data_IF_138940682955
#
_entry.id   IF_138940682955
#
_cell.length_a   1.000
_cell.length_b   1.000
_cell.length_c   1.000
_cell.angle_alpha   90.00
_cell.angle_beta   90.00
_cell.angle_gamma   90.00
#
_symmetry.space_group_name_H-M   'P 1'
#
loop_
_entity.id
_entity.type
_entity.pdbx_description
1 polymer ?
#
# COMPACT_ATOMS: atom_id res chain seq x y z
N UNK A 1 26.63 33.49 -2.06
CA UNK A 1 25.50 33.84 -1.92
C UNK A 1 24.61 33.47 -0.47
N UNK A 2 24.85 31.78 -0.17
CA UNK A 2 23.67 30.74 0.74
C UNK A 2 23.84 32.00 2.04
N UNK A 3 25.19 32.26 2.63
CA UNK A 3 25.10 32.93 3.76
C UNK A 3 24.42 34.00 4.07
N UNK A 4 23.57 34.86 2.77
CA UNK A 4 22.98 36.03 2.81
C UNK A 4 21.44 35.66 3.26
N UNK A 5 20.92 34.21 2.86
CA UNK A 5 19.62 33.97 2.50
C UNK A 5 19.06 33.61 4.29
N UNK A 6 20.07 33.19 4.95
CA UNK A 6 20.39 32.29 6.06
C UNK A 6 19.56 33.68 7.34
N UNK A 7 20.18 34.93 6.78
CA UNK A 7 20.53 36.08 7.87
C UNK A 7 19.07 36.53 7.66
N UNK A 8 17.90 36.44 6.60
CA UNK A 8 16.35 36.87 6.35
C UNK A 8 15.65 36.00 7.02
N UNK A 9 15.86 35.14 7.09
CA UNK A 9 14.76 34.05 7.90
C UNK A 9 14.91 34.69 9.10
N UNK A 10 12.92 34.93 9.62
CA UNK A 10 12.97 35.25 10.68
C UNK A 10 12.78 34.63 11.83
N UNK A 11 13.09 35.42 13.05
CA UNK A 11 13.21 34.48 14.28
C UNK A 11 11.95 34.08 14.86
N UNK A 12 11.80 32.28 14.49
CA UNK A 12 10.31 32.34 15.36
C UNK A 12 10.22 31.85 16.58
N UNK A 13 9.53 32.45 17.28
CA UNK A 13 9.11 32.07 18.44
C UNK A 13 8.00 30.86 18.46
N UNK A 14 7.86 30.00 17.67
CA UNK A 14 7.15 28.43 17.15
C UNK A 14 8.00 27.87 17.09
N UNK A 15 7.85 26.46 18.27
CA UNK A 15 8.47 25.04 17.94
C UNK A 15 7.95 24.02 16.67
N UNK A 16 8.55 24.05 16.12
CA UNK A 16 8.58 23.37 14.85
C UNK A 16 7.15 22.26 14.58
N UNK A 17 7.24 21.64 16.24
CA UNK A 17 6.36 20.70 16.79
C UNK A 17 4.50 21.32 16.98
N UNK A 18 4.77 22.43 16.74
CA UNK A 18 3.52 22.75 17.10
C UNK A 18 2.64 23.23 15.68
N UNK A 19 3.53 22.97 14.69
CA UNK A 19 2.90 22.68 13.51
C UNK A 19 2.15 21.48 13.48
N UNK A 20 2.92 20.31 13.85
CA UNK A 20 1.85 19.15 14.37
C UNK A 20 1.18 19.04 14.56
N UNK A 21 0.48 19.76 15.82
CA UNK A 21 -0.54 19.88 16.57
C UNK A 21 -1.84 19.20 16.23
N UNK A 22 -2.45 19.34 14.66
CA UNK A 22 -3.54 18.69 13.51
C UNK A 22 -3.34 17.53 13.29
N UNK A 23 -1.57 17.30 13.07
CA UNK A 23 -1.18 15.69 12.69
C UNK A 23 -1.14 15.10 13.82
N UNK A 24 -0.98 15.57 14.86
CA UNK A 24 -0.93 14.94 16.12
C UNK A 24 -2.75 13.62 16.23
N UNK A 25 -3.72 14.66 16.65
CA UNK A 25 -4.94 13.94 16.80
C UNK A 25 -5.28 13.32 15.36
N UNK A 26 -4.69 13.33 14.10
CA UNK A 26 -4.85 12.41 12.49
C UNK A 26 -4.27 10.85 12.97
N UNK A 27 -3.14 11.13 13.75
CA UNK A 27 -1.75 10.15 13.85
C UNK A 27 -2.43 8.99 14.43
N UNK A 28 -2.90 9.11 15.76
CA UNK A 28 -3.93 8.26 16.09
C UNK A 28 -4.52 7.27 15.10
N UNK A 29 -5.28 8.67 14.14
CA UNK A 29 -6.33 6.97 13.31
C UNK A 29 -5.75 6.58 12.16
N UNK A 30 -3.81 6.95 11.94
CA UNK A 30 -3.31 6.51 10.86
C UNK A 30 -2.85 5.14 11.13
N UNK A 31 -2.54 4.86 12.29
CA UNK A 31 -1.96 3.94 12.85
C UNK A 31 -1.23 2.55 12.25
N UNK A 32 -2.44 2.11 11.70
CA UNK A 32 -2.86 1.04 10.96
C UNK A 32 -3.53 0.86 9.63
N UNK A 33 -3.13 0.14 8.63
CA UNK A 33 -3.89 -0.94 7.37
C UNK A 33 -4.94 -1.26 8.06
N UNK A 34 -6.24 -1.17 7.36
CA UNK A 34 -7.19 -1.96 7.77
C UNK A 34 -6.13 -3.81 6.90
N UNK A 35 -6.87 -4.91 7.55
CA UNK A 35 -6.38 -6.07 7.24
C UNK A 35 -7.25 -6.25 5.88
N UNK A 36 -6.97 -7.20 5.10
CA UNK A 36 -7.67 -7.43 3.76
C UNK A 36 -8.38 -8.38 4.47
N UNK A 37 -9.92 -9.10 3.65
CA UNK A 37 -10.50 -9.99 4.12
C UNK A 37 -10.91 -10.88 3.10
N UNK A 38 -11.01 -12.44 3.04
CA UNK A 38 -11.32 -13.34 2.01
C UNK A 38 -12.70 -13.08 1.35
N UNK A 39 -13.53 -12.75 1.72
CA UNK A 39 -14.73 -12.40 0.93
C UNK A 39 -14.09 -11.26 -0.25
N UNK A 40 -13.66 -10.07 0.13
CA UNK A 40 -13.34 -9.25 -0.71
C UNK A 40 -11.99 -9.49 -1.80
N UNK A 41 -10.99 -10.03 -1.42
CA UNK A 41 -10.27 -11.00 -2.52
C UNK A 41 -11.14 -11.55 -3.32
N UNK A 42 -11.69 -12.80 -2.46
CA UNK A 42 -12.51 -13.35 -3.46
C UNK A 42 -13.46 -12.80 -4.85
N UNK A 43 -13.95 -11.70 -4.15
CA UNK A 43 -14.98 -10.86 -5.27
C UNK A 43 -14.11 -10.39 -6.20
N UNK A 44 -13.18 -9.79 -5.96
CA UNK A 44 -11.74 -9.47 -6.70
C UNK A 44 -11.26 -10.43 -7.80
N UNK A 45 -11.09 -11.10 -6.98
CA UNK A 45 -10.69 -12.63 -8.11
C UNK A 45 -11.29 -12.73 -8.91
N UNK A 46 -12.87 -13.17 -8.68
CA UNK A 46 -14.52 -13.48 -9.65
C UNK A 46 -14.15 -12.52 -10.48
N UNK A 47 -14.37 -10.82 -9.92
CA UNK A 47 -14.27 -9.73 -10.91
C UNK A 47 -13.70 -9.58 -12.11
N UNK A 48 -12.36 -10.47 -12.47
CA UNK A 48 -11.40 -10.09 -12.99
C UNK A 48 -11.61 -10.36 -14.47
N UNK A 49 -11.24 -9.60 -15.71
CA UNK A 49 -12.09 -9.85 -16.92
C UNK A 49 -10.90 -10.42 -17.88
N UNK A 50 -11.32 -12.36 -17.99
CA UNK A 50 -10.92 -13.17 -18.55
C UNK A 50 -10.04 -12.94 -19.81
N UNK A 51 -10.36 -11.85 -20.45
CA UNK A 51 -9.87 -11.58 -21.78
C UNK A 51 -8.35 -10.65 -21.85
N UNK A 52 -8.19 -9.86 -20.63
CA UNK A 52 -6.74 -9.71 -19.98
C UNK A 52 -5.40 -10.43 -20.55
N UNK A 53 -5.00 -9.80 -20.59
CA UNK A 53 -3.48 -10.18 -20.73
C UNK A 53 -2.80 -10.52 -19.46
N UNK A 54 -1.92 -12.25 -19.37
CA UNK A 54 -1.66 -12.36 -18.65
C UNK A 54 -0.08 -11.61 -17.92
N UNK A 55 0.12 -11.63 -16.48
CA UNK A 55 0.91 -11.00 -16.00
C UNK A 55 2.23 -11.40 -16.29
N UNK A 56 3.41 -11.30 -15.93
CA UNK A 56 4.81 -11.37 -16.45
C UNK A 56 5.07 -13.02 -15.87
N UNK A 57 3.92 -13.82 -14.78
CA UNK A 57 4.08 -15.25 -14.56
C UNK A 57 3.42 -15.52 -15.60
N UNK A 58 2.76 -15.69 -16.78
CA UNK A 58 2.08 -16.49 -17.54
C UNK A 58 0.58 -16.90 -17.33
N UNK A 59 0.03 -16.63 -16.08
CA UNK A 59 -1.19 -16.80 -15.59
C UNK A 59 -1.96 -16.36 -15.91
N UNK A 60 -3.21 -16.77 -16.40
CA UNK A 60 -3.89 -16.21 -17.50
C UNK A 60 -5.38 -15.74 -16.12
N UNK A 61 -6.22 -14.87 -16.77
CA UNK A 61 -7.27 -14.37 -15.52
C UNK A 61 -8.47 -15.63 -15.42
N UNK A 62 -8.38 -16.18 -16.53
CA UNK A 62 -9.75 -17.22 -16.80
C UNK A 62 -8.93 -18.28 -15.66
N UNK A 63 -7.81 -18.69 -15.40
CA UNK A 63 -6.77 -19.81 -14.55
C UNK A 63 -7.91 -19.02 -12.48
N UNK A 64 -7.08 -18.12 -12.90
CA UNK A 64 -7.65 -17.25 -11.38
C UNK A 64 -8.67 -16.92 -11.31
N UNK A 65 -9.65 -16.73 -11.90
CA UNK A 65 -11.04 -17.16 -11.59
C UNK A 65 -11.59 -18.24 -11.30
N UNK A 66 -11.32 -19.56 -12.05
CA UNK A 66 -11.23 -20.66 -11.71
C UNK A 66 -10.48 -21.16 -10.60
N UNK A 67 -9.46 -20.52 -10.14
CA UNK A 67 -8.57 -21.18 -8.74
C UNK A 67 -9.29 -20.37 -7.26
N UNK A 68 -10.01 -19.27 -8.32
CA UNK A 68 -10.33 -18.13 -6.71
C UNK A 68 -10.43 -18.75 -5.46
N UNK A 69 -11.65 -19.82 -5.45
CA UNK A 69 -11.93 -20.30 -3.75
C UNK A 69 -10.50 -21.03 -3.32
N UNK A 70 -9.66 -21.39 -4.11
CA UNK A 70 -8.48 -22.03 -3.49
C UNK A 70 -7.57 -21.43 -3.12
N UNK A 71 -7.25 -20.54 -3.98
CA UNK A 71 -6.17 -19.50 -3.99
C UNK A 71 -6.59 -18.00 -2.51
N UNK A 72 -7.68 -17.35 -2.69
CA UNK A 72 -8.23 -16.89 -1.72
C UNK A 72 -7.66 -16.62 -0.75
N UNK A 73 -7.42 -17.43 0.16
CA UNK A 73 -6.72 -17.53 1.66
C UNK A 73 -5.20 -17.36 1.55
N UNK A 74 -4.39 -17.84 0.72
CA UNK A 74 -3.00 -17.58 0.52
C UNK A 74 -2.77 -16.11 0.04
N UNK A 75 -3.52 -16.12 -1.10
CA UNK A 75 -3.46 -14.42 -2.10
C UNK A 75 -3.31 -13.27 -0.54
N UNK A 76 -4.73 -13.44 0.56
CA UNK A 76 -5.40 -12.78 2.16
C UNK A 76 -3.89 -12.42 2.85
N UNK A 77 -2.98 -13.94 3.05
CA UNK A 77 -2.46 -14.10 4.56
C UNK A 77 -0.84 -13.02 3.50
N UNK A 78 -0.57 -13.27 1.98
CA UNK A 78 0.35 -12.97 1.35
C UNK A 78 0.21 -11.10 1.85
N UNK A 79 -1.04 -10.61 1.53
CA UNK A 79 -0.95 -9.25 1.56
C UNK A 79 -0.95 -8.60 3.11
N UNK A 80 -1.44 -9.23 3.92
CA UNK A 80 -2.19 -8.76 5.04
C UNK A 80 -0.36 -8.95 6.03
N UNK A 81 0.46 -9.57 5.66
CA UNK A 81 1.88 -10.12 5.69
C UNK A 81 2.81 -8.81 4.98
N UNK A 82 2.68 -8.41 3.87
CA UNK A 82 3.10 -7.60 3.24
C UNK A 82 2.91 -6.57 3.93
N UNK A 83 1.55 -5.60 4.31
CA UNK A 83 1.20 -4.32 5.13
C UNK A 83 1.64 -4.34 6.15
N UNK A 84 1.70 -5.99 6.99
CA UNK A 84 1.99 -5.49 8.28
C UNK A 84 3.64 -5.51 8.64
N UNK A 85 4.47 -6.19 7.58
CA UNK A 85 5.85 -5.97 7.38
C UNK A 85 6.15 -5.34 7.35
N UNK A 86 5.56 -4.29 5.59
CA UNK A 86 6.22 -3.31 4.67
C UNK A 86 7.05 -4.40 3.79
N UNK A 87 7.24 -5.52 3.92
CA UNK A 87 7.88 -6.20 3.22
C UNK A 87 7.28 -6.90 2.35
N UNK A 88 7.89 -6.70 0.66
CA UNK A 88 6.74 -7.28 -0.26
C UNK A 88 8.00 -7.73 -1.77
N UNK A 89 7.01 -8.98 -2.17
CA UNK A 89 7.37 -10.01 -3.19
C UNK A 89 8.47 -9.33 -4.01
N UNK A 90 10.36 -9.39 -4.12
CA UNK A 90 10.43 -8.47 -5.05
C UNK A 90 10.54 -8.66 -6.41
N UNK A 91 9.90 -9.18 -6.85
CA UNK A 91 9.54 -9.04 -8.18
C UNK A 91 8.40 -8.35 -8.48
N UNK A 92 7.63 -8.16 -7.57
CA UNK A 92 6.83 -6.93 -7.71
C UNK A 92 7.35 -5.46 -7.28
N UNK A 93 8.40 -5.37 -7.60
CA UNK A 93 9.04 -4.38 -7.32
C UNK A 93 9.73 -3.61 -8.61
N UNK A 94 9.61 -4.58 -9.67
CA UNK A 94 10.10 -3.98 -11.22
C UNK A 94 9.28 -4.17 -11.91
N UNK A 95 9.15 -2.96 -12.08
CA UNK A 95 8.55 -1.72 -13.30
C UNK A 95 9.48 -1.99 -14.68
N UNK A 96 8.64 -2.92 -15.53
CA UNK A 96 9.23 -2.76 -17.07
C UNK A 96 8.59 -1.56 -18.06
#
# INVERSE_FOLDING_TARGET
MGDKLSNDIPQSNVTPESYLSDVQNSVNQLTCFREITEPEILGLLQGLVASKASGIDGISAKILIIAAPAITPSIVSIFNQSIATGIFPSDWKVAR
#
